data_IF_525809529225
#
_entry.id   IF_525809529225
#
_cell.length_a   1.000
_cell.length_b   1.000
_cell.length_c   1.000
_cell.angle_alpha   90.00
_cell.angle_beta   90.00
_cell.angle_gamma   90.00
#
_symmetry.space_group_name_H-M   'P 1'
#
loop_
_entity.id
_entity.type
_entity.pdbx_description
1 polymer ?
#
# COMPACT_ATOMS: atom_id res chain seq x y z
N UNK A 1 7.76 -0.92 13.00
CA UNK A 1 7.04 -1.82 12.34
C UNK A 1 7.20 -3.14 13.14
N UNK A 2 6.22 -3.50 13.15
CA UNK A 2 5.80 -5.24 14.54
C UNK A 2 5.64 -6.33 12.67
N UNK A 3 6.26 -7.06 13.08
CA UNK A 3 6.25 -8.25 12.03
C UNK A 3 4.70 -8.33 11.37
N UNK A 4 4.34 -8.45 10.49
CA UNK A 4 2.94 -7.95 9.25
C UNK A 4 2.39 -6.34 9.73
N UNK A 5 3.13 -5.20 10.06
CA UNK A 5 2.96 -4.13 9.82
C UNK A 5 3.83 -3.72 8.44
N UNK A 6 3.00 -2.56 7.79
CA UNK A 6 3.83 -1.73 6.96
C UNK A 6 4.37 -0.21 7.20
N UNK A 7 4.46 0.34 6.54
CA UNK A 7 4.87 1.89 6.60
C UNK A 7 4.47 2.20 5.38
N UNK A 8 3.70 3.05 4.55
CA UNK A 8 2.65 3.61 3.01
C UNK A 8 3.81 4.78 3.41
N UNK A 9 4.64 5.42 2.18
CA UNK A 9 5.04 6.60 1.58
C UNK A 9 4.52 7.13 0.86
N UNK A 10 3.92 8.00 0.48
CA UNK A 10 3.09 8.31 -0.82
C UNK A 10 3.46 10.30 -1.40
N UNK A 11 3.09 10.51 -2.90
CA UNK A 11 3.47 12.10 -3.13
C UNK A 11 2.09 12.54 -2.54
N UNK A 12 1.93 13.93 -2.60
CA UNK A 12 0.74 14.67 -2.37
C UNK A 12 -0.25 14.38 -3.76
N UNK A 13 0.49 13.83 -4.61
CA UNK A 13 -0.27 13.59 -5.73
C UNK A 13 -1.19 12.39 -5.77
N UNK A 14 -1.23 11.68 -4.94
CA UNK A 14 -2.65 10.96 -4.39
C UNK A 14 -3.51 11.46 -3.95
N UNK A 15 -2.84 12.14 -2.72
CA UNK A 15 -4.00 13.01 -2.00
C UNK A 15 -5.02 13.85 -2.23
N UNK A 16 -3.89 14.53 -3.34
CA UNK A 16 -4.74 15.73 -4.32
C UNK A 16 -5.44 15.63 -5.46
N UNK A 17 -5.30 14.47 -6.14
CA UNK A 17 -5.99 13.68 -6.95
C UNK A 17 -7.40 14.31 -7.15
N UNK A 18 -7.83 14.27 -8.38
CA UNK A 18 -9.63 15.37 -8.45
C UNK A 18 -10.23 14.17 -8.92
N UNK A 19 -11.14 13.58 -8.88
CA UNK A 19 -12.21 13.11 -8.88
C UNK A 19 -13.71 13.11 -8.22
N UNK A 20 -13.98 11.97 -8.25
CA UNK A 20 -15.90 12.17 -7.32
C UNK A 20 -16.54 12.22 -8.22
N UNK A 21 -18.05 12.04 -8.24
CA UNK A 21 -19.10 12.17 -9.27
C UNK A 21 -18.68 13.82 -9.94
N UNK A 22 -18.56 15.01 -9.28
CA UNK A 22 -18.21 15.96 -10.32
C UNK A 22 -16.76 16.42 -10.92
N UNK A 23 -15.62 15.50 -10.15
CA UNK A 23 -14.48 15.93 -10.78
C UNK A 23 -13.69 16.70 -10.28
N UNK A 24 -14.40 17.58 -9.32
CA UNK A 24 -13.53 18.32 -8.44
C UNK A 24 -12.67 18.10 -7.21
N UNK A 25 -13.53 17.03 -6.38
CA UNK A 25 -13.21 17.26 -5.42
C UNK A 25 -11.52 16.24 -5.12
N UNK A 26 -10.83 16.63 -4.00
CA UNK A 26 -9.61 16.00 -3.81
C UNK A 26 -10.11 14.47 -3.50
N UNK A 27 -8.85 13.62 -3.71
CA UNK A 27 -8.90 12.01 -2.54
C UNK A 27 -8.98 11.89 -1.21
N UNK A 28 -8.16 12.68 -0.98
CA UNK A 28 -8.12 13.55 0.76
C UNK A 28 -7.29 12.15 1.58
N UNK A 29 -6.53 12.80 2.69
CA UNK A 29 -6.34 11.69 3.60
C UNK A 29 -6.99 10.73 4.15
N UNK A 30 -8.65 11.05 4.52
CA UNK A 30 -9.32 10.41 5.03
C UNK A 30 -9.83 8.79 4.31
N UNK A 31 -9.87 8.85 3.08
CA UNK A 31 -10.07 8.11 2.26
C UNK A 31 -9.33 7.23 2.19
N UNK A 32 -7.87 7.67 1.82
CA UNK A 32 -6.29 6.86 2.05
C UNK A 32 -6.51 5.58 3.13
N UNK A 33 -6.46 7.11 4.32
CA UNK A 33 -6.69 6.63 5.74
C UNK A 33 -7.75 5.18 6.00
N UNK A 34 -8.97 5.25 5.54
CA UNK A 34 -10.03 4.40 5.65
C UNK A 34 -9.43 3.24 4.61
N UNK A 35 -8.93 3.25 3.09
CA UNK A 35 -8.55 2.19 2.44
C UNK A 35 -7.74 1.29 2.96
N UNK A 36 -6.52 2.43 3.57
CA UNK A 36 -5.49 1.53 4.06
C UNK A 36 -5.74 1.04 5.85
N UNK A 37 -6.77 1.12 6.49
CA UNK A 37 -7.27 0.33 7.54
C UNK A 37 -8.07 -1.04 7.15
N UNK A 38 -8.25 -1.63 6.11
CA UNK A 38 -8.77 -2.54 5.15
C UNK A 38 -7.24 -3.73 4.87
N UNK A 39 -6.28 -3.06 5.04
CA UNK A 39 -4.72 -3.01 4.18
C UNK A 39 -3.74 -3.93 5.30
N UNK A 40 -4.44 -4.03 6.84
CA UNK A 40 -3.57 -5.03 8.09
C UNK A 40 -3.38 -6.18 7.66
N UNK A 41 -2.09 -6.51 7.48
CA UNK A 41 -1.38 -8.24 6.91
C UNK A 41 -1.26 -8.55 5.81
N UNK A 42 -1.66 -7.96 4.71
CA UNK A 42 -1.70 -7.94 3.66
C UNK A 42 -0.19 -7.89 3.31
N UNK A 43 0.16 -8.64 1.91
CA UNK A 43 1.43 -8.48 1.37
C UNK A 43 2.06 -6.53 0.90
N UNK A 44 3.11 -6.21 1.34
CA UNK A 44 3.49 -4.77 0.74
C UNK A 44 2.72 -4.21 -0.34
N UNK A 45 3.57 -5.48 -1.84
CA UNK A 45 2.74 -5.07 -2.79
C UNK A 45 1.56 -5.15 -3.31
N UNK A 46 1.15 -5.91 -3.00
CA UNK A 46 -0.74 -5.83 -2.60
C UNK A 46 -1.79 -4.65 -2.16
N UNK A 47 -0.68 -3.97 -0.61
CA UNK A 47 -1.19 -2.68 -0.57
C UNK A 47 -0.98 -1.64 -1.49
N UNK A 48 -0.12 -1.64 -2.26
CA UNK A 48 0.93 -0.74 -3.40
C UNK A 48 -0.32 -0.10 -4.11
N UNK A 49 -0.68 -2.16 -4.60
CA UNK A 49 -1.68 -2.25 -6.26
C UNK A 49 -2.92 -1.35 -5.71
N UNK A 50 -3.38 -1.66 -4.48
CA UNK A 50 -4.81 -1.54 -3.34
C UNK A 50 -4.60 0.04 -3.88
N UNK A 51 -3.65 0.80 -3.31
CA UNK A 51 -3.42 2.66 -3.25
C UNK A 51 -3.48 2.75 -4.50
N UNK A 52 -2.81 2.29 -5.65
CA UNK A 52 -2.76 2.76 -7.52
C UNK A 52 -3.77 2.27 -7.74
N UNK A 53 -4.44 1.65 -7.91
CA UNK A 53 -5.58 0.89 -8.08
C UNK A 53 -7.00 1.95 -8.09
N UNK A 54 -6.80 2.80 -6.40
CA UNK A 54 -7.80 3.40 -6.17
C UNK A 54 -7.41 5.11 -6.13
N UNK A 55 -6.44 5.27 -6.38
CA UNK A 55 -6.26 6.60 -7.00
C UNK A 55 -6.67 6.62 -8.45
N UNK A 56 -6.48 5.57 -9.42
CA UNK A 56 -6.81 5.57 -11.07
C UNK A 56 -7.78 5.63 -11.28
N UNK A 57 -9.05 5.11 -10.86
CA UNK A 57 -10.41 5.00 -10.05
C UNK A 57 -10.64 6.13 -10.07
N UNK A 58 -10.46 7.30 -9.41
CA UNK A 58 -10.69 8.00 -8.35
C UNK A 58 -10.87 9.27 -9.67
N UNK A 59 -9.60 9.03 -10.02
CA UNK A 59 -9.10 10.54 -11.32
C UNK A 59 -9.77 10.11 -12.80
N UNK A 60 -10.17 8.72 -13.23
CA UNK A 60 -10.45 8.44 -14.33
C UNK A 60 -9.15 8.65 -15.57
N UNK A 61 -10.42 9.46 -16.35
CA UNK A 61 -9.30 10.09 -17.64
C UNK A 61 -8.66 11.37 -17.26
N UNK A 62 -8.81 11.67 -16.15
CA UNK A 62 -9.00 13.40 -15.63
C UNK A 62 -6.97 13.36 -16.06
N UNK A 63 -6.66 14.69 -15.74
CA UNK A 63 -5.30 15.20 -15.83
C UNK A 63 -5.25 15.15 -13.92
N UNK A 64 -4.10 14.79 -13.45
CA UNK A 64 -3.59 14.30 -11.99
C UNK A 64 -1.82 14.82 -12.24
N UNK A 65 -1.24 15.15 -11.28
CA UNK A 65 0.18 15.47 -10.63
C UNK A 65 1.02 13.96 -10.68
N UNK A 66 2.44 13.68 -10.81
CA UNK A 66 3.02 12.83 -10.47
C UNK A 66 2.71 12.02 -9.34
N UNK A 67 1.84 10.41 -9.38
CA UNK A 67 1.52 9.69 -7.95
C UNK A 67 2.88 8.53 -8.00
N UNK A 68 3.34 9.06 -6.72
CA UNK A 68 4.24 7.54 -6.58
C UNK A 68 3.67 6.94 -4.87
N UNK A 69 4.20 6.15 -4.83
CA UNK A 69 3.75 5.12 -3.56
C UNK A 69 4.79 4.12 -3.58
N UNK A 70 5.00 4.12 -2.11
CA UNK A 70 5.79 3.13 -1.67
C UNK A 70 5.90 2.23 -0.06
N UNK A 71 6.05 1.14 -0.29
CA UNK A 71 5.62 0.55 1.16
C UNK A 71 6.85 -0.25 1.58
N UNK A 72 7.16 -0.08 2.84
CA UNK A 72 8.15 -0.38 3.55
C UNK A 72 7.52 -1.54 4.85
N UNK A 73 7.54 -2.97 4.30
CA UNK A 73 6.85 -3.78 4.84
C UNK A 73 8.10 -4.69 6.40
N UNK A 74 7.78 -4.76 7.71
CA UNK A 74 8.05 -6.20 8.29
C UNK A 74 7.70 -7.10 8.35
N UNK A 75 8.37 -8.09 7.57
CA UNK A 75 7.98 -9.31 7.39
C UNK A 75 7.27 -10.40 8.31
N UNK A 76 6.54 -11.21 8.11
CA UNK A 76 6.25 -11.80 8.69
C UNK A 76 7.32 -12.99 9.22
N UNK A 77 7.64 -13.28 10.22
CA UNK A 77 8.77 -14.24 10.62
C UNK A 77 7.83 -15.60 10.84
N UNK A 78 8.38 -16.37 9.37
CA UNK A 78 7.37 -17.35 9.53
C UNK A 78 8.09 -18.26 10.81
N UNK A 79 7.49 -18.48 11.99
CA UNK A 79 7.82 -19.59 12.94
C UNK A 79 7.62 -20.95 11.38
N UNK A 80 8.88 -21.39 11.06
CA UNK A 80 9.35 -22.54 10.98
C UNK A 80 8.99 -23.54 12.09
N UNK A 81 7.55 -24.01 12.42
CA UNK A 81 7.54 -25.17 12.94
C UNK A 81 8.43 -26.16 12.15
N UNK A 82 9.83 -26.45 12.87
CA UNK A 82 10.75 -27.30 12.47
C UNK A 82 10.17 -28.51 12.61
N UNK A 83 9.23 -29.05 11.51
CA UNK A 83 9.43 -30.42 11.60
C UNK A 83 11.21 -31.43 10.72
N UNK A 84 11.82 -31.70 11.82
CA UNK A 84 12.96 -32.10 11.68
C UNK A 84 13.56 -31.84 10.10
N UNK A 85 14.22 -30.42 10.77
CA UNK A 85 15.18 -30.28 9.13
C UNK A 85 15.85 -29.38 9.44
N UNK A 86 17.61 -29.33 9.72
CA UNK A 86 18.22 -28.16 8.99
C UNK A 86 18.03 -27.47 7.96
N UNK A 87 18.01 -26.15 8.06
CA UNK A 87 17.99 -24.99 7.36
C UNK A 87 18.16 -23.76 7.80
N UNK A 88 19.79 -23.45 7.20
CA UNK A 88 20.41 -22.17 7.19
C UNK A 88 19.63 -21.28 6.71
N UNK A 89 18.54 -20.40 7.14
CA UNK A 89 17.99 -19.53 6.79
C UNK A 89 18.59 -18.45 5.65
N UNK A 90 18.62 -18.47 3.84
CA UNK A 90 19.62 -17.83 3.42
C UNK A 90 18.76 -16.61 3.26
N UNK A 91 19.01 -15.11 3.37
CA UNK A 91 17.77 -14.20 3.14
C UNK A 91 18.53 -13.82 1.95
N UNK A 92 18.05 -13.67 0.49
CA UNK A 92 18.39 -12.94 -1.07
C UNK A 92 17.69 -11.83 -1.07
N UNK A 93 17.76 -10.85 -1.00
CA UNK A 93 17.52 -9.26 -1.15
C UNK A 93 17.09 -9.40 -3.02
#
# INVERSE_FOLDING_TARGET
>A
LAPGEFCLLYTDGITEARGGPLGDEMFGEARLTEALSHCAGMPAEAVVEHVQMLASEWTGDRAHDDMAVMAIAAPRSHHLSAVDGHTRGRFTA
#
